data_IF_507827760520
#
_entry.id   IF_507827760520
#
_cell.length_a   1.000
_cell.length_b   1.000
_cell.length_c   1.000
_cell.angle_alpha   90.00
_cell.angle_beta   90.00
_cell.angle_gamma   90.00
#
_symmetry.space_group_name_H-M   'P 1'
#
loop_
_entity.id
_entity.type
_entity.pdbx_description
1 polymer ?
#
# COMPACT_ATOMS: atom_id res chain seq x y z
N UNK A 1 -20.46 -8.97 0.94
CA UNK A 1 -18.96 -9.80 0.59
C UNK A 1 -18.00 -8.94 0.93
N UNK A 2 -17.90 -7.73 -0.17
CA UNK A 2 -16.45 -6.71 -0.04
C UNK A 2 -16.07 -5.95 0.82
N UNK A 3 -16.99 -5.61 1.63
CA UNK A 3 -17.31 -4.85 3.00
C UNK A 3 -16.48 -5.87 4.27
N UNK A 4 -16.54 -7.27 4.06
CA UNK A 4 -15.66 -8.35 4.80
C UNK A 4 -14.57 -8.23 4.88
N UNK A 5 -14.06 -8.43 3.39
CA UNK A 5 -12.77 -8.14 3.09
C UNK A 5 -12.03 -7.22 3.71
N UNK A 6 -12.55 -6.05 3.34
CA UNK A 6 -12.17 -4.44 3.77
C UNK A 6 -11.92 -4.45 5.04
N UNK A 7 -12.57 -4.90 6.03
CA UNK A 7 -13.08 -5.40 7.61
C UNK A 7 -11.54 -5.95 8.08
N UNK A 8 -11.55 -7.01 7.16
CA UNK A 8 -10.57 -8.14 7.96
C UNK A 8 -8.83 -7.21 7.00
N UNK A 9 -8.78 -6.62 5.85
CA UNK A 9 -7.55 -5.85 5.72
C UNK A 9 -6.94 -4.37 6.68
N UNK A 10 -8.25 -4.40 7.35
CA UNK A 10 -8.61 -2.87 8.37
C UNK A 10 -8.00 -3.70 9.93
N UNK A 11 -8.40 -5.08 10.40
CA UNK A 11 -8.21 -5.85 11.25
C UNK A 11 -6.10 -5.75 11.15
N UNK A 12 -6.01 -6.37 10.16
CA UNK A 12 -4.76 -7.25 9.65
C UNK A 12 -3.65 -5.64 9.84
N UNK A 13 -4.12 -4.20 9.06
CA UNK A 13 -3.82 -3.09 9.56
C UNK A 13 -3.66 -2.67 11.22
N UNK A 14 -4.61 -2.68 11.67
CA UNK A 14 -4.82 -1.96 13.12
C UNK A 14 -3.98 -3.38 13.39
N UNK A 15 -3.97 -4.22 13.50
CA UNK A 15 -2.86 -5.20 14.85
C UNK A 15 -1.49 -4.66 14.69
N UNK A 16 -0.94 -4.49 13.24
CA UNK A 16 0.36 -4.46 13.03
C UNK A 16 0.77 -2.70 13.45
N UNK A 17 -0.52 -1.69 12.77
CA UNK A 17 -0.41 -0.11 13.87
C UNK A 17 -0.24 -0.10 15.03
N UNK A 18 -0.81 -1.17 15.78
CA UNK A 18 -0.63 -1.48 17.39
C UNK A 18 0.33 -1.83 17.79
N UNK A 19 1.30 -2.86 16.79
CA UNK A 19 2.53 -3.18 17.25
C UNK A 19 3.42 -2.42 17.22
N UNK A 20 3.20 -1.20 16.38
CA UNK A 20 4.55 -0.11 15.78
C UNK A 20 4.08 1.13 17.01
N UNK A 21 3.43 0.86 17.73
CA UNK A 21 3.13 2.02 19.00
C UNK A 21 2.18 2.65 18.99
N UNK A 22 0.65 2.85 17.83
CA UNK A 22 0.28 3.70 17.66
C UNK A 22 -0.85 3.63 18.53
N UNK A 23 -1.46 4.45 19.00
CA UNK A 23 -3.02 4.88 19.44
C UNK A 23 -3.98 4.52 19.08
N UNK A 24 -5.02 4.10 19.39
CA UNK A 24 -6.16 3.58 19.13
C UNK A 24 -7.20 4.31 18.14
N UNK A 25 -6.64 6.16 19.06
CA UNK A 25 -7.03 7.25 17.96
C UNK A 25 -6.31 7.48 16.82
N UNK A 26 -5.15 7.54 17.03
CA UNK A 26 -4.33 6.97 15.50
C UNK A 26 -4.76 6.20 14.60
N UNK A 27 -4.70 4.93 15.45
CA UNK A 27 -5.25 3.68 14.20
C UNK A 27 -6.78 4.26 13.61
N UNK A 28 -7.66 4.93 14.01
CA UNK A 28 -8.76 5.08 13.77
C UNK A 28 -8.75 6.25 12.48
N UNK A 29 -8.03 7.23 12.70
CA UNK A 29 -7.74 8.36 11.50
C UNK A 29 -7.09 7.98 10.49
N UNK A 30 -6.08 7.00 10.88
CA UNK A 30 -5.02 6.49 9.83
C UNK A 30 -6.31 6.00 8.84
N UNK A 31 -6.83 4.79 9.53
CA UNK A 31 -7.94 3.90 8.91
C UNK A 31 -9.45 4.34 8.21
N UNK A 32 -9.50 5.78 8.74
CA UNK A 32 -10.94 6.08 9.00
C UNK A 32 -12.02 4.80 9.08
N UNK A 33 -12.03 4.79 10.59
CA UNK A 33 -13.40 4.12 10.86
C UNK A 33 -12.99 4.55 12.78
N UNK A 34 -14.29 4.14 13.37
CA UNK A 34 -14.57 4.86 14.79
C UNK A 34 -13.34 3.76 15.14
N UNK A 35 -13.01 4.61 16.84
CA UNK A 35 -12.39 4.19 18.02
C UNK A 35 -12.97 3.29 18.23
N UNK A 36 -14.36 2.76 18.34
CA UNK A 36 -14.46 1.85 18.83
C UNK A 36 -14.38 0.34 17.66
N UNK A 37 -14.83 0.45 16.74
CA UNK A 37 -13.96 -0.64 15.76
C UNK A 37 -12.41 -1.22 15.68
N UNK A 38 -11.65 0.16 15.93
CA UNK A 38 -10.03 0.19 16.16
C UNK A 38 -10.50 -1.37 18.07
N UNK A 39 -11.05 -1.05 18.92
CA UNK A 39 -11.44 -1.67 19.98
C UNK A 39 -11.52 -2.42 19.55
N UNK A 40 -13.17 -3.12 19.28
CA UNK A 40 -13.02 -4.34 18.58
C UNK A 40 -12.46 -5.15 17.89
N UNK A 41 -11.70 -4.13 17.20
CA UNK A 41 -10.18 -5.61 16.19
C UNK A 41 -9.26 -6.30 17.26
N UNK A 42 -8.61 -4.97 18.32
CA UNK A 42 -7.98 -5.37 19.79
C UNK A 42 -7.98 -6.11 19.99
N UNK A 43 -9.64 -6.30 21.00
CA UNK A 43 -10.41 -7.35 21.15
C UNK A 43 -10.71 -8.89 20.89
N UNK A 44 -10.16 -8.73 19.50
CA UNK A 44 -10.73 -10.04 18.88
C UNK A 44 -12.21 -10.14 18.44
N UNK A 45 -13.50 -9.18 18.30
CA UNK A 45 -14.23 -8.98 18.63
C UNK A 45 -14.85 -8.54 16.82
N UNK A 46 -15.91 -8.89 16.32
CA UNK A 46 -16.50 -8.23 15.24
C UNK A 46 -15.94 -8.87 13.69
N UNK A 47 -15.17 -9.97 13.89
CA UNK A 47 -14.60 -10.19 12.95
C UNK A 47 -14.79 -12.07 12.50
N UNK A 48 -14.77 -12.13 11.64
CA UNK A 48 -15.38 -13.47 11.05
C UNK A 48 -13.77 -13.92 10.60
N UNK A 49 -13.89 -15.56 11.00
CA UNK A 49 -12.29 -16.36 10.60
C UNK A 49 -12.15 -16.26 9.44
N UNK A 50 -12.83 -16.75 8.22
CA UNK A 50 -12.89 -16.45 6.98
C UNK A 50 -12.55 -15.17 5.93
N UNK A 51 -13.09 -13.70 7.52
CA UNK A 51 -12.61 -12.64 6.66
C UNK A 51 -10.93 -12.60 6.36
N UNK A 52 -10.78 -13.15 8.16
CA UNK A 52 -9.36 -12.79 8.74
C UNK A 52 -8.45 -13.89 7.75
N UNK A 53 -8.94 -14.83 6.84
CA UNK A 53 -8.31 -15.74 6.08
C UNK A 53 -8.32 -15.06 4.93
N UNK A 54 -9.18 -14.54 4.27
CA UNK A 54 -9.33 -14.04 2.93
C UNK A 54 -8.41 -12.73 3.21
N UNK A 55 -8.09 -11.89 4.05
CA UNK A 55 -7.04 -10.64 4.33
C UNK A 55 -5.80 -11.26 4.69
N UNK A 56 -5.53 -12.44 4.84
CA UNK A 56 -4.15 -12.93 5.05
C UNK A 56 -3.63 -13.81 3.34
N UNK A 57 -4.77 -14.05 2.55
CA UNK A 57 -4.39 -14.21 1.15
C UNK A 57 -3.68 -13.30 0.75
N UNK A 58 -5.06 -11.68 1.00
CA UNK A 58 -4.90 -10.87 -0.16
C UNK A 58 -3.15 -9.99 0.54
N UNK A 59 -3.01 -9.94 1.55
CA UNK A 59 -1.44 -9.36 1.99
C UNK A 59 -0.71 -9.53 1.50
N UNK A 60 -0.81 -11.11 1.11
CA UNK A 60 0.43 -12.21 0.89
C UNK A 60 0.54 -12.51 -0.67
N UNK A 61 -0.58 -11.61 -1.83
CA UNK A 61 -0.11 -11.65 -2.98
C UNK A 61 1.01 -10.57 -3.77
N UNK A 62 1.10 -10.60 -5.21
CA UNK A 62 2.34 -9.84 -5.48
C UNK A 62 1.65 -8.35 -5.32
N UNK A 63 3.12 -7.64 -5.45
CA UNK A 63 2.76 -6.15 -4.69
C UNK A 63 1.21 -5.43 -5.75
N UNK A 64 1.68 -5.65 -6.86
CA UNK A 64 0.67 -5.08 -8.17
C UNK A 64 -1.06 -5.77 -7.57
N UNK A 65 -0.92 -7.08 -7.80
CA UNK A 65 -1.96 -7.27 -7.46
C UNK A 65 -2.92 -7.03 -5.38
N UNK A 66 -1.47 -7.17 -4.89
CA UNK A 66 -2.18 -6.51 -3.48
C UNK A 66 -2.60 -4.90 -3.17
N UNK A 67 -1.83 -3.93 -4.45
CA UNK A 67 -2.23 -2.91 -4.52
C UNK A 67 -3.77 -2.90 -5.33
N UNK A 68 -3.59 -3.11 -6.09
CA UNK A 68 -4.52 -2.66 -7.09
C UNK A 68 -6.18 -3.73 -6.55
N UNK A 69 -5.88 -4.65 -5.76
CA UNK A 69 -7.71 -5.65 -5.29
C UNK A 69 -7.75 -4.40 -3.81
N UNK A 70 -6.47 -4.12 -3.36
CA UNK A 70 -6.64 -2.72 -2.02
C UNK A 70 -7.69 -1.76 -2.82
N UNK A 71 -6.91 -1.25 -3.88
CA UNK A 71 -7.40 0.06 -4.40
C UNK A 71 -8.97 -0.11 -4.90
N UNK A 72 -9.20 -1.11 -5.24
CA UNK A 72 -10.40 -1.48 -6.01
C UNK A 72 -11.82 -1.79 -4.91
N UNK A 73 -11.37 -2.38 -3.77
CA UNK A 73 -12.02 -2.68 -2.66
C UNK A 73 -12.32 -1.48 -1.60
N UNK A 74 -11.68 -0.33 -1.42
CA UNK A 74 -11.34 0.81 -0.50
C UNK A 74 -11.90 2.21 -1.53
N UNK A 75 -11.80 1.97 -2.66
CA UNK A 75 -12.07 3.44 -3.46
C UNK A 75 -11.38 4.95 -3.28
N UNK A 76 -10.34 4.15 -1.90
CA UNK A 76 -10.07 5.52 -1.21
C UNK A 76 -7.70 5.48 -1.13
N UNK A 77 -7.57 6.09 -1.92
CA UNK A 77 -6.03 5.87 -2.34
C UNK A 77 -5.24 6.75 -1.11
N UNK A 78 -5.77 7.38 -0.59
CA UNK A 78 -4.79 7.30 0.86
C UNK A 78 -4.81 6.37 1.83
N UNK A 79 -6.27 5.74 2.28
CA UNK A 79 -6.18 4.52 2.71
C UNK A 79 -6.03 3.25 2.37
N UNK A 80 -5.73 3.14 1.22
CA UNK A 80 -4.88 2.36 0.26
C UNK A 80 -3.65 2.04 0.85
N UNK A 81 -2.86 3.97 0.44
CA UNK A 81 -1.75 3.47 0.98
C UNK A 81 -0.64 2.88 2.19
N UNK A 82 -1.78 3.38 2.94
CA UNK A 82 -1.21 3.03 4.47
C UNK A 82 -1.75 1.40 4.65
N UNK A 83 -2.74 1.11 4.10
CA UNK A 83 -2.86 -0.18 4.41
C UNK A 83 -1.74 -1.05 3.56
N UNK A 84 -1.33 -0.97 2.54
CA UNK A 84 -0.17 -1.23 1.70
C UNK A 84 1.20 -1.47 2.51
N UNK A 85 1.21 0.13 2.69
CA UNK A 85 3.09 0.14 3.42
C UNK A 85 2.69 0.03 4.58
N UNK A 86 1.40 -0.76 5.63
CA UNK A 86 1.38 -0.99 6.78
C UNK A 86 1.95 -2.94 6.87
N UNK A 87 1.14 -3.11 5.73
CA UNK A 87 0.99 -4.71 5.39
C UNK A 87 2.12 -5.63 4.66
N UNK A 88 2.78 -4.28 3.85
CA UNK A 88 3.79 -4.69 3.07
C UNK A 88 4.91 -5.17 3.84
N UNK A 89 5.73 -6.51 3.70
CA UNK A 89 6.67 -7.77 3.99
C UNK A 89 8.05 -6.70 3.39
N UNK A 90 8.31 -6.75 2.38
CA UNK A 90 9.86 -6.59 1.78
C UNK A 90 9.60 -5.03 1.04
N UNK A 91 11.36 -4.37 1.13
CA UNK A 91 11.57 -2.97 0.50
C UNK A 91 12.08 -2.84 -0.65
N UNK A 92 11.97 -1.98 -1.48
CA UNK A 92 12.07 -1.73 -3.05
C UNK A 92 13.03 -0.60 -2.72
N UNK A 93 13.78 -0.74 -3.86
CA UNK A 93 14.84 0.65 -4.34
C UNK A 93 14.17 0.73 -5.73
N UNK A 94 14.44 1.73 -6.17
CA UNK A 94 13.90 2.14 -7.42
C UNK A 94 15.22 2.91 -8.38
N UNK A 95 16.07 3.14 -9.54
CA UNK A 95 16.47 3.48 -10.26
C UNK A 95 16.05 4.55 -11.46
N UNK A 96 16.30 5.72 -11.93
CA UNK A 96 15.78 6.05 -13.17
C UNK A 96 17.30 6.96 -13.82
N UNK A 97 16.78 6.24 -14.72
CA UNK A 97 18.14 6.26 -15.91
C UNK A 97 17.98 7.42 -16.63
N UNK A 98 19.00 8.31 -17.09
CA UNK A 98 19.23 9.39 -17.92
C UNK A 98 18.47 9.12 -19.33
N UNK A 99 18.09 8.27 -20.12
CA UNK A 99 17.15 8.17 -20.89
C UNK A 99 15.20 8.75 -20.18
N UNK A 100 15.84 8.94 -18.93
CA UNK A 100 13.78 9.67 -18.78
C UNK A 100 13.91 11.53 -19.26
N UNK A 101 12.79 11.16 -19.71
CA UNK A 101 12.24 12.67 -20.86
C UNK A 101 11.48 12.96 -19.94
N UNK A 102 11.15 13.19 -18.69
CA UNK A 102 10.36 13.92 -17.51
C UNK A 102 8.59 13.75 -17.44
N UNK A 103 8.33 12.64 -18.95
CA UNK A 103 6.50 12.92 -19.38
C UNK A 103 5.79 13.10 -17.98
N UNK A 104 5.68 12.38 -17.03
CA UNK A 104 5.12 12.32 -16.01
C UNK A 104 4.02 10.95 -15.81
N UNK A 105 4.10 10.11 -16.42
CA UNK A 105 3.03 8.86 -16.79
C UNK A 105 3.48 8.29 -15.57
N UNK A 106 4.70 8.30 -15.10
CA UNK A 106 4.61 7.44 -13.87
C UNK A 106 4.23 7.72 -12.55
N UNK A 107 4.23 9.20 -12.04
CA UNK A 107 3.84 9.96 -11.59
C UNK A 107 2.18 9.60 -11.01
N UNK A 108 1.45 9.86 -12.53
CA UNK A 108 -0.18 10.12 -12.86
C UNK A 108 -0.49 8.37 -12.31
N UNK A 109 0.24 7.72 -12.61
CA UNK A 109 0.01 6.02 -12.16
C UNK A 109 0.12 5.36 -11.55
N UNK A 110 1.03 6.32 -10.26
CA UNK A 110 1.67 5.76 -9.00
C UNK A 110 0.34 6.02 -7.98
N UNK A 111 -0.31 4.61 -7.72
CA UNK A 111 -1.37 4.38 -6.66
C UNK A 111 -1.10 5.15 -5.20
N UNK A 112 0.68 4.92 -5.12
CA UNK A 112 1.57 4.77 -3.81
C UNK A 112 1.80 6.30 -3.69
N UNK A 113 1.62 7.64 -5.24
CA UNK A 113 2.32 8.83 -4.86
C UNK A 113 3.90 8.55 -4.25
N UNK A 114 3.94 7.78 -5.18
CA UNK A 114 5.85 7.40 -4.32
C UNK A 114 6.62 7.93 -5.47
N UNK A 115 5.89 8.51 -6.52
CA UNK A 115 7.29 9.07 -7.68
C UNK A 115 6.40 10.77 -7.81
N UNK A 116 7.62 10.81 -8.03
CA UNK A 116 7.73 12.52 -8.44
C UNK A 116 8.42 12.73 -9.13
N UNK A 117 7.89 13.96 -10.24
CA UNK A 117 9.54 14.85 -11.21
C UNK A 117 9.42 16.11 -9.99
N UNK A 118 11.47 16.03 -10.52
CA UNK A 118 11.93 17.01 -10.22
C UNK A 118 12.95 17.70 -11.32
N UNK A 119 13.15 18.82 -11.84
CA UNK A 119 13.67 19.12 -13.01
C UNK A 119 13.88 17.91 -14.24
N UNK A 120 12.35 17.79 -14.97
CA UNK A 120 12.40 17.01 -15.94
C UNK A 120 12.82 15.46 -15.56
N UNK A 121 13.02 14.96 -14.46
CA UNK A 121 13.44 13.60 -13.99
C UNK A 121 12.65 13.20 -13.17
N UNK A 122 12.37 11.50 -12.77
CA UNK A 122 11.14 11.14 -12.47
C UNK A 122 12.86 10.79 -11.05
N UNK A 123 11.69 10.99 -9.81
CA UNK A 123 12.75 10.34 -8.90
C UNK A 123 11.75 9.81 -7.95
N UNK A 124 11.68 8.46 -7.10
CA UNK A 124 11.09 7.57 -6.43
C UNK A 124 11.22 7.54 -4.97
N UNK A 125 10.64 7.93 -4.32
CA UNK A 125 10.69 7.84 -2.59
C UNK A 125 10.11 6.06 -2.15
N UNK A 126 11.60 5.61 -1.88
CA UNK A 126 11.53 4.26 -2.10
C UNK A 126 10.95 4.13 -0.23
N UNK A 127 10.48 4.85 0.87
CA UNK A 127 10.00 4.85 1.71
C UNK A 127 8.27 4.37 1.62
N UNK A 128 7.67 5.14 0.24
CA UNK A 128 6.15 4.48 -0.18
C UNK A 128 6.26 3.51 -1.24
N UNK A 129 7.50 3.22 -2.06
CA UNK A 129 7.53 2.31 -3.05
C UNK A 129 7.14 1.15 -2.30
N UNK A 130 6.00 0.61 -3.17
CA UNK A 130 5.66 -1.02 -2.79
C UNK A 130 6.11 -2.14 -3.61
N UNK A 131 6.92 -1.75 -4.90
CA UNK A 131 7.34 -2.56 -5.80
C UNK A 131 5.99 -3.18 -6.85
N UNK A 132 5.52 -2.35 -7.49
CA UNK A 132 3.98 -3.02 -8.02
C UNK A 132 4.55 -2.91 -9.50
N UNK A 133 5.70 -1.96 -10.00
CA UNK A 133 5.88 -2.30 -11.02
C UNK A 133 5.25 -1.56 -12.41
N UNK A 134 4.11 -0.61 -11.90
CA UNK A 134 3.31 -0.10 -12.70
C UNK A 134 4.19 0.83 -13.68
N UNK A 135 4.67 1.62 -12.88
CA UNK A 135 5.56 2.98 -13.25
C UNK A 135 6.79 2.11 -14.27
N UNK A 136 7.07 1.30 -14.29
CA UNK A 136 7.77 0.05 -15.58
C UNK A 136 7.67 0.07 -16.41
N UNK A 137 5.94 -0.38 -16.60
CA UNK A 137 5.45 -0.90 -17.70
C UNK A 137 4.86 0.16 -18.52
N UNK A 138 4.49 1.18 -17.79
CA UNK A 138 3.71 2.38 -18.61
C UNK A 138 5.39 3.43 -18.89
N UNK A 139 6.75 3.05 -18.50
CA UNK A 139 7.61 3.59 -18.85
C UNK A 139 7.61 4.31 -20.11
N UNK A 140 7.70 4.56 -21.50
CA UNK A 140 7.76 5.21 -22.91
C UNK A 140 9.32 4.63 -22.87
N UNK A 141 10.35 4.82 -22.56
CA UNK A 141 11.99 5.04 -22.46
C UNK A 141 12.23 4.15 -21.97
N UNK A 142 11.99 3.03 -21.07
CA UNK A 142 12.12 2.00 -20.34
C UNK A 142 13.08 2.35 -19.20
N UNK A 143 12.71 3.65 -18.62
CA UNK A 143 13.98 4.42 -17.76
C UNK A 143 14.13 4.06 -16.32
N UNK A 144 12.51 3.18 -15.89
CA UNK A 144 12.57 2.99 -14.48
C UNK A 144 12.97 1.50 -14.40
N UNK A 145 14.24 1.01 -13.02
CA UNK A 145 14.08 -0.03 -12.67
C UNK A 145 13.99 -0.14 -11.50
N UNK A 146 13.26 -1.15 -10.74
CA UNK A 146 12.94 -1.68 -9.43
C UNK A 146 13.39 -2.68 -8.99
N UNK A 147 14.06 -2.48 -7.86
CA UNK A 147 14.58 -4.11 -7.25
C UNK A 147 13.84 -4.06 -5.33
N UNK A 148 13.54 -5.28 -5.36
CA UNK A 148 13.41 -6.09 -4.10
C UNK A 148 14.86 -5.87 -3.75
N UNK A 149 15.05 -5.24 -2.21
CA UNK A 149 16.42 -5.20 -1.09
C UNK A 149 16.33 -6.30 -0.03
N UNK A 150 16.93 -7.03 -0.48
CA UNK A 150 17.62 -8.43 0.64
C UNK A 150 18.39 -8.18 1.81
N UNK A 151 17.44 -7.76 2.35
CA UNK A 151 18.40 -7.83 4.35
C UNK A 151 19.37 -8.97 4.35
#
# INVERSE_FOLDING_TARGET
MPKHIVSGLKYMATVKLRKKGQTQREIAQALGMDRSTVSHYLNGRNLSKDSIEVAKLVVNMCPKDFLLFTHTLLKDKDRTRIIIQTCQKNRYEGKVKNSCIGCGLCVDTCLMKAVVLNDLKAQIDFEWCCGCLICVEMCPTNSIEIKEVVD
#
